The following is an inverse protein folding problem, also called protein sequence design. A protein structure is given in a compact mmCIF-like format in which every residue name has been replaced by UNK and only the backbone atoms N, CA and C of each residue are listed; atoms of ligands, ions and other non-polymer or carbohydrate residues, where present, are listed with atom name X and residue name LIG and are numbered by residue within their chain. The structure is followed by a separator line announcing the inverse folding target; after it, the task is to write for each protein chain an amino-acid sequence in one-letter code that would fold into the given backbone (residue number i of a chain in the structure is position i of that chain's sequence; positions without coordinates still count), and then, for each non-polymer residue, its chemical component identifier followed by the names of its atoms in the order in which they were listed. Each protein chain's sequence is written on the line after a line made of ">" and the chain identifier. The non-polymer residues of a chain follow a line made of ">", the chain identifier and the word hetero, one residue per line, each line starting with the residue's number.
data_IF_483939391463
#
_entry.id   IF_483939391463
#
_cell.length_a   1.000
_cell.length_b   1.000
_cell.length_c   1.000
_cell.angle_alpha   90.00
_cell.angle_beta   90.00
_cell.angle_gamma   90.00
#
_symmetry.space_group_name_H-M   'P 1'
#
loop_
_entity.id
_entity.type
_entity.pdbx_description
1 polymer ?
#
# COMPACT_ATOMS: atom_id res chain seq x y z
N UNK A 1 -25.23 25.17 17.98
CA UNK A 1 -24.33 23.80 18.04
C UNK A 1 -25.17 23.01 18.87
N UNK A 2 -25.91 22.89 19.92
CA UNK A 2 -26.28 21.63 20.78
C UNK A 2 -27.09 21.19 19.76
N UNK A 3 -28.08 21.34 18.91
CA UNK A 3 -28.76 20.93 17.71
C UNK A 3 -28.32 19.49 17.00
N UNK A 4 -26.97 19.96 16.79
CA UNK A 4 -26.21 19.35 15.65
C UNK A 4 -25.48 18.08 16.47
N UNK A 5 -25.00 18.49 17.64
CA UNK A 5 -24.36 17.23 18.28
C UNK A 5 -25.07 15.97 18.63
N UNK A 6 -26.53 16.76 19.11
CA UNK A 6 -27.61 15.71 19.67
C UNK A 6 -27.98 15.30 18.61
N UNK A 7 -28.06 15.38 17.27
CA UNK A 7 -28.71 14.92 15.92
C UNK A 7 -27.03 13.82 15.48
N UNK A 8 -25.84 14.12 16.00
CA UNK A 8 -25.01 13.19 15.29
C UNK A 8 -25.07 11.78 16.09
N UNK A 9 -25.06 12.02 17.57
CA UNK A 9 -25.04 11.14 18.50
C UNK A 9 -26.48 10.07 18.39
N UNK A 10 -27.64 10.88 18.10
CA UNK A 10 -28.92 9.64 17.73
C UNK A 10 -28.48 9.29 16.56
N UNK A 11 -27.83 9.57 15.56
CA UNK A 11 -27.63 8.86 14.37
C UNK A 11 -26.61 7.64 14.77
N UNK A 12 -25.35 7.64 15.40
CA UNK A 12 -24.86 6.68 16.04
C UNK A 12 -25.34 5.61 16.40
N UNK A 13 -26.04 6.02 17.85
CA UNK A 13 -27.04 5.06 18.51
C UNK A 13 -28.00 4.05 17.34
N UNK A 14 -28.73 4.90 16.95
CA UNK A 14 -29.54 4.30 15.98
C UNK A 14 -28.53 3.22 14.91
N UNK A 15 -27.21 3.55 14.59
CA UNK A 15 -26.71 2.48 13.67
C UNK A 15 -26.29 1.22 14.50
N UNK A 16 -25.81 2.08 15.78
CA UNK A 16 -24.85 0.75 16.65
C UNK A 16 -26.75 -0.38 17.25
N UNK A 17 -27.51 0.06 17.22
CA UNK A 17 -28.68 -0.67 17.81
C UNK A 17 -29.20 -1.39 16.60
N UNK A 18 -28.95 -1.21 15.29
CA UNK A 18 -28.78 -1.66 13.81
C UNK A 18 -28.27 -2.99 13.83
N UNK A 19 -26.56 -2.57 13.79
CA UNK A 19 -25.91 -3.55 13.86
C UNK A 19 -26.21 -4.41 15.01
N UNK A 20 -25.67 -4.39 16.23
CA UNK A 20 -26.65 -5.25 17.41
C UNK A 20 -28.06 -6.44 16.92
N UNK A 21 -28.79 -5.44 16.10
CA UNK A 21 -30.15 -6.73 15.59
C UNK A 21 -29.25 -7.73 14.64
N UNK A 22 -28.32 -7.15 13.86
CA UNK A 22 -28.22 -7.75 13.02
C UNK A 22 -27.25 -8.90 13.03
N UNK A 23 -26.92 -8.56 14.10
CA UNK A 23 -25.63 -9.73 15.40
C UNK A 23 -27.13 -10.92 15.63
N UNK A 24 -28.13 -10.20 16.04
CA UNK A 24 -28.58 -11.31 16.51
C UNK A 24 -29.61 -12.02 15.87
N UNK A 25 -30.15 -11.38 14.28
CA UNK A 25 -30.49 -12.16 13.41
C UNK A 25 -29.69 -13.06 12.53
N UNK A 26 -28.63 -12.88 12.99
CA UNK A 26 -27.05 -13.69 12.61
C UNK A 26 -26.79 -12.97 10.50
N UNK A 27 -27.71 -12.03 9.96
CA UNK A 27 -27.35 -11.73 9.03
C UNK A 27 -26.02 -10.69 8.21
N UNK A 28 -25.22 -12.03 8.18
CA UNK A 28 -23.84 -10.84 7.87
C UNK A 28 -23.46 -10.96 6.71
N UNK A 29 -24.71 -10.86 6.08
CA UNK A 29 -24.45 -10.18 4.25
C UNK A 29 -25.14 -8.29 4.44
N UNK A 30 -26.07 -8.56 5.03
CA UNK A 30 -26.63 -7.12 5.10
C UNK A 30 -25.97 -6.19 6.01
N UNK A 31 -24.90 -6.67 7.26
CA UNK A 31 -23.86 -5.94 8.11
C UNK A 31 -22.92 -5.75 6.85
N UNK A 32 -22.14 -6.43 6.10
CA UNK A 32 -21.06 -6.43 4.76
C UNK A 32 -21.54 -5.25 4.41
N UNK A 33 -22.90 -4.65 3.72
CA UNK A 33 -23.39 -4.17 3.03
C UNK A 33 -23.42 -2.61 3.42
N UNK A 34 -23.93 -2.49 4.79
CA UNK A 34 -23.98 -1.83 5.82
C UNK A 34 -22.42 -0.91 6.23
N UNK A 35 -21.61 -1.87 6.56
CA UNK A 35 -20.19 -1.40 7.13
C UNK A 35 -19.32 -1.00 6.04
N UNK A 36 -20.00 -1.09 4.99
CA UNK A 36 -18.54 -0.90 3.34
C UNK A 36 -19.51 0.55 2.81
N UNK A 37 -20.92 0.68 3.27
CA UNK A 37 -21.47 2.12 2.70
C UNK A 37 -21.67 3.16 3.52
N UNK A 38 -21.18 2.87 5.03
CA UNK A 38 -21.56 3.95 6.14
C UNK A 38 -20.53 4.01 7.01
N UNK A 39 -19.78 5.15 7.58
CA UNK A 39 -18.57 5.01 8.33
C UNK A 39 -18.87 5.41 9.94
N UNK A 40 -20.21 5.65 10.06
CA UNK A 40 -20.97 6.70 11.35
C UNK A 40 -20.98 5.61 12.27
N UNK A 41 -20.02 4.70 12.39
CA UNK A 41 -20.55 3.67 13.92
C UNK A 41 -19.20 3.64 14.64
N UNK A 42 -19.18 3.24 16.05
CA UNK A 42 -17.73 2.57 16.66
C UNK A 42 -17.33 1.09 15.80
N UNK A 43 -16.64 1.59 14.76
CA UNK A 43 -15.89 0.07 14.30
C UNK A 43 -14.90 -0.25 15.06
N UNK A 44 -14.39 0.00 16.07
CA UNK A 44 -13.53 -0.85 16.82
C UNK A 44 -14.25 -1.51 18.48
N UNK A 45 -15.34 -1.11 18.92
CA UNK A 45 -16.83 -1.82 19.60
C UNK A 45 -16.93 -2.90 18.62
N UNK A 46 -17.52 -2.55 17.63
CA UNK A 46 -18.30 -3.63 16.84
C UNK A 46 -17.21 -4.77 16.40
N UNK A 47 -15.95 -4.40 16.32
CA UNK A 47 -14.93 -5.43 16.11
C UNK A 47 -14.53 -6.93 16.96
N UNK A 48 -14.24 -5.93 18.22
CA UNK A 48 -13.56 -6.25 19.40
C UNK A 48 -15.22 -7.68 20.00
N UNK A 49 -16.43 -6.95 19.49
CA UNK A 49 -17.61 -7.94 19.72
C UNK A 49 -17.85 -9.17 18.94
N UNK A 50 -17.51 -8.81 17.52
CA UNK A 50 -18.04 -9.73 16.03
C UNK A 50 -16.59 -10.84 16.69
N UNK A 51 -15.25 -10.15 16.73
CA UNK A 51 -13.95 -11.21 16.93
C UNK A 51 -14.64 -12.29 17.97
N UNK A 52 -15.28 -12.56 18.86
CA UNK A 52 -15.78 -13.57 19.79
C UNK A 52 -17.05 -14.05 19.32
N UNK A 53 -17.55 -13.97 18.05
CA UNK A 53 -18.78 -14.97 17.54
C UNK A 53 -18.60 -16.13 17.20
N UNK A 54 -19.08 -16.68 17.09
CA UNK A 54 -19.16 -18.78 16.64
C UNK A 54 -19.30 -18.49 15.56
N UNK A 55 -19.87 -18.02 14.69
CA UNK A 55 -19.80 -18.06 13.48
C UNK A 55 -18.48 -17.49 12.70
N UNK A 56 -17.95 -18.09 11.70
CA UNK A 56 -16.36 -17.96 10.94
C UNK A 56 -16.86 -16.51 10.39
N UNK A 57 -18.30 -16.00 9.72
CA UNK A 57 -18.21 -15.24 8.63
C UNK A 57 -18.51 -13.88 9.58
N UNK A 58 -18.81 -13.83 10.92
CA UNK A 58 -18.68 -12.55 11.46
C UNK A 58 -17.23 -12.01 12.15
N UNK A 59 -16.44 -13.28 11.98
CA UNK A 59 -15.20 -12.96 12.57
C UNK A 59 -14.24 -12.42 11.72
N UNK A 60 -14.52 -12.75 10.68
CA UNK A 60 -14.08 -12.52 9.03
C UNK A 60 -14.41 -10.77 8.89
N UNK A 61 -16.01 -10.79 8.79
CA UNK A 61 -15.74 -9.09 8.84
C UNK A 61 -15.34 -8.49 10.19
N UNK A 62 -15.03 -8.76 11.22
CA UNK A 62 -14.04 -8.46 12.36
C UNK A 62 -12.48 -8.05 12.06
N UNK A 63 -12.37 -8.96 11.41
CA UNK A 63 -10.81 -8.86 10.57
C UNK A 63 -10.88 -7.76 9.46
N UNK A 64 -11.61 -7.75 8.22
CA UNK A 64 -12.52 -6.45 7.89
C UNK A 64 -12.13 -5.22 8.34
N UNK A 65 -12.97 -5.20 9.25
CA UNK A 65 -13.21 -3.72 10.06
C UNK A 65 -11.99 -3.20 10.35
N UNK A 66 -11.27 -4.11 10.81
CA UNK A 66 -9.72 -3.95 11.90
C UNK A 66 -9.19 -3.29 10.37
N UNK A 67 -8.68 -4.00 9.64
CA UNK A 67 -8.08 -3.07 8.04
C UNK A 67 -8.72 -2.25 7.90
N UNK A 68 -9.96 -1.75 7.93
CA UNK A 68 -10.48 -0.55 7.46
C UNK A 68 -10.34 0.37 8.83
N UNK A 69 -10.11 0.16 9.60
CA UNK A 69 -9.38 0.93 10.92
C UNK A 69 -7.72 1.28 11.12
N UNK A 70 -7.53 0.57 10.08
CA UNK A 70 -5.39 0.38 9.73
C UNK A 70 -4.93 0.10 10.87
N UNK A 71 -5.72 -1.12 11.81
CA UNK A 71 -5.14 -2.15 12.76
C UNK A 71 -4.66 -2.86 12.22
N UNK A 72 -4.07 -3.25 11.40
CA UNK A 72 -3.17 -4.46 10.88
C UNK A 72 -2.73 -5.41 11.36
N UNK A 73 -1.75 -5.39 12.26
CA UNK A 73 -1.81 -6.27 13.50
C UNK A 73 -2.90 -6.77 13.73
N UNK A 74 -3.87 -6.61 14.50
CA UNK A 74 -4.80 -7.49 14.87
C UNK A 74 -5.75 -7.86 13.67
N UNK A 75 -5.84 -7.68 12.46
CA UNK A 75 -6.53 -7.89 11.71
C UNK A 75 -6.20 -9.55 11.24
N UNK A 76 -4.65 -9.44 11.03
CA UNK A 76 -3.61 -10.37 10.50
C UNK A 76 -3.69 -11.18 11.84
N UNK A 77 -3.81 -11.03 13.30
CA UNK A 77 -3.35 -12.13 14.18
C UNK A 77 -4.95 -12.67 13.97
N UNK A 78 -6.09 -12.55 13.80
CA UNK A 78 -7.17 -13.53 13.83
C UNK A 78 -7.03 -13.69 12.78
N UNK A 79 -6.59 -13.42 11.60
CA UNK A 79 -7.07 -13.80 10.17
C UNK A 79 -5.56 -15.06 10.18
N UNK A 80 -4.84 -15.56 11.28
CA UNK A 80 -4.11 -16.58 11.31
C UNK A 80 -4.68 -17.49 12.24
N UNK A 81 -5.37 -16.99 13.27
CA UNK A 81 -5.91 -18.18 14.02
C UNK A 81 -7.35 -18.98 13.30
N UNK A 82 -8.26 -18.11 12.47
CA UNK A 82 -8.88 -18.24 11.53
C UNK A 82 -8.85 -19.48 10.29
N UNK A 83 -6.82 -19.15 10.06
CA UNK A 83 -6.39 -19.69 9.59
C UNK A 83 -6.94 -18.84 7.47
N UNK A 84 -7.85 -18.26 7.57
CA UNK A 84 -7.92 -17.21 6.66
C UNK A 84 -6.99 -16.45 6.00
N UNK A 85 -6.61 -17.11 5.21
CA UNK A 85 -4.88 -16.60 4.21
C UNK A 85 -5.38 -15.94 3.30
N UNK A 86 -6.31 -15.76 2.27
CA UNK A 86 -7.19 -14.92 1.44
C UNK A 86 -6.86 -13.37 1.92
N UNK A 87 -7.90 -13.41 3.09
CA UNK A 87 -8.40 -11.93 3.35
C UNK A 87 -6.90 -11.95 4.28
N UNK A 88 -5.76 -12.07 4.80
CA UNK A 88 -5.04 -11.91 5.40
C UNK A 88 -3.91 -11.13 4.20
N UNK A 89 -3.95 -11.93 2.98
CA UNK A 89 -3.14 -11.37 1.42
C UNK A 89 -3.58 -10.39 1.52
N UNK A 90 -5.22 -10.14 1.21
CA UNK A 90 -5.86 -8.40 0.36
C UNK A 90 -5.31 -7.73 1.91
N UNK A 91 -5.29 -7.93 3.11
CA UNK A 91 -5.16 -7.29 4.08
C UNK A 91 -3.99 -6.52 4.09
N UNK A 92 -3.00 -7.60 4.14
CA UNK A 92 -1.02 -7.06 3.87
C UNK A 92 -1.45 -6.09 2.39
N UNK A 93 -1.82 -6.50 1.27
CA UNK A 93 -1.76 -5.90 0.37
C UNK A 93 -2.14 -4.09 0.10
N UNK A 94 -3.18 -4.45 0.96
CA UNK A 94 -4.02 -2.93 1.15
C UNK A 94 -3.00 -2.16 2.29
N UNK A 95 -2.07 -2.68 3.53
CA UNK A 95 -1.60 -1.91 4.42
C UNK A 95 -0.38 -1.11 3.70
N UNK A 96 0.09 -1.34 2.62
CA UNK A 96 1.32 -0.87 2.24
C UNK A 96 2.34 -0.60 3.23
N UNK A 97 2.52 -1.63 3.76
CA UNK A 97 3.63 -1.50 4.51
C UNK A 97 4.29 -2.78 4.95
N UNK A 98 5.71 -2.54 4.65
CA UNK A 98 6.89 -3.73 4.02
C UNK A 98 6.61 -4.55 5.17
N UNK A 99 7.24 -3.82 6.26
CA UNK A 99 7.38 -5.11 7.57
C UNK A 99 5.84 -6.26 7.86
N UNK A 100 4.60 -5.51 7.78
CA UNK A 100 3.53 -6.48 7.91
C UNK A 100 3.41 -7.46 6.73
N UNK A 101 3.95 -6.97 5.51
CA UNK A 101 3.64 -7.97 4.50
C UNK A 101 5.11 -9.06 5.03
N UNK A 102 6.49 -8.70 5.35
CA UNK A 102 7.13 -9.54 5.32
C UNK A 102 6.90 -10.54 6.61
N UNK A 103 6.79 -9.94 7.22
CA UNK A 103 6.06 -10.91 8.81
C UNK A 103 5.21 -12.27 8.39
N UNK A 104 3.94 -11.70 7.27
CA UNK A 104 3.08 -12.19 6.85
C UNK A 104 3.68 -13.61 5.90
N UNK A 105 4.72 -13.15 5.00
CA UNK A 105 5.50 -13.98 4.13
C UNK A 105 6.41 -14.90 4.97
N UNK A 106 7.09 -14.59 6.24
CA UNK A 106 7.54 -15.56 7.36
C UNK A 106 6.81 -16.21 7.81
N UNK A 107 5.63 -16.20 8.29
CA UNK A 107 4.85 -17.15 8.45
C UNK A 107 4.25 -18.12 7.63
N UNK A 108 4.04 -17.30 6.42
CA UNK A 108 3.35 -18.31 5.24
C UNK A 108 4.87 -19.44 4.84
N UNK A 109 6.03 -19.38 4.88
CA UNK A 109 6.87 -20.06 4.83
C UNK A 109 7.30 -21.29 5.92
N UNK A 110 7.28 -20.28 7.14
CA UNK A 110 6.83 -21.58 8.57
C UNK A 110 5.76 -22.59 8.43
N UNK A 111 4.42 -22.15 7.39
CA UNK A 111 3.42 -23.04 7.48
C UNK A 111 4.28 -24.10 6.39
N UNK A 112 4.91 -23.34 5.43
CA UNK A 112 5.01 -24.74 3.97
C UNK A 112 4.38 -24.53 3.17
N UNK A 113 3.15 -23.36 3.07
CA UNK A 113 2.20 -23.44 1.91
C UNK A 113 2.75 -22.75 0.58
N UNK A 114 2.84 -23.14 -0.51
CA UNK A 114 3.71 -23.09 -1.19
C UNK A 114 2.00 -21.57 -2.09
N UNK A 115 1.18 -22.40 -2.15
CA UNK A 115 0.25 -21.61 -2.57
C UNK A 115 0.16 -19.86 -2.11
N UNK A 116 -0.24 -19.72 -1.07
CA UNK A 116 -0.16 -18.45 -0.29
C UNK A 116 0.71 -17.93 0.28
N UNK A 117 2.66 -18.48 -0.43
CA UNK A 117 3.36 -17.46 -0.27
C UNK A 117 3.81 -16.96 -1.91
N UNK A 118 3.35 -17.52 -3.18
CA UNK A 118 3.09 -17.53 -4.48
C UNK A 118 1.85 -15.91 -4.54
N UNK A 119 0.75 -15.61 -3.86
CA UNK A 119 -0.28 -15.53 -3.71
C UNK A 119 0.10 -13.91 -2.95
N UNK A 120 1.09 -14.46 -2.04
CA UNK A 120 1.12 -12.72 -1.64
C UNK A 120 2.80 -12.07 -2.07
N UNK A 121 3.51 -12.89 -2.48
CA UNK A 121 4.69 -12.47 -3.55
C UNK A 121 3.51 -11.62 -4.79
N UNK A 122 2.48 -11.75 -5.22
CA UNK A 122 1.52 -11.32 -6.24
C UNK A 122 0.54 -10.22 -5.75
N UNK A 123 0.29 -10.39 -5.07
CA UNK A 123 -0.49 -9.37 -4.26
C UNK A 123 0.66 -7.93 -3.97
N UNK A 124 1.56 -8.56 -2.99
CA UNK A 124 2.50 -7.31 -2.42
C UNK A 124 3.77 -7.17 -3.37
N UNK A 125 3.58 -7.40 -4.67
CA UNK A 125 4.74 -7.03 -5.37
C UNK A 125 5.65 -5.88 -5.02
N UNK A 126 5.24 -4.78 -4.73
CA UNK A 126 5.98 -3.33 -4.80
C UNK A 126 6.36 -3.12 -3.30
N UNK A 127 5.55 -3.99 -2.33
CA UNK A 127 6.05 -3.34 -1.03
C UNK A 127 6.76 -4.91 -0.68
N UNK A 128 7.12 -6.12 -1.50
CA UNK A 128 8.04 -7.37 -0.80
C UNK A 128 9.45 -6.64 -1.42
N UNK A 129 10.44 -6.77 -0.72
CA UNK A 129 12.03 -7.14 -0.47
C UNK A 129 12.29 -8.26 -1.82
N UNK A 130 12.99 -8.17 -2.52
CA UNK A 130 13.29 -9.51 -3.81
C UNK A 130 14.48 -10.19 -2.73
N UNK A 131 15.41 -9.50 -2.08
CA UNK A 131 16.45 -10.04 -0.87
C UNK A 131 15.77 -11.08 -0.34
N UNK A 132 14.80 -10.21 0.31
CA UNK A 132 13.91 -11.76 1.32
C UNK A 132 13.20 -12.38 0.72
N UNK A 133 12.86 -12.09 -0.04
CA UNK A 133 11.94 -13.33 -1.03
C UNK A 133 12.39 -14.23 -1.21
N UNK A 134 13.77 -13.93 -1.80
CA UNK A 134 14.67 -14.80 -2.47
C UNK A 134 15.38 -15.67 -1.30
N UNK A 135 16.02 -14.53 0.04
CA UNK A 135 16.40 -15.80 1.31
C UNK A 135 15.17 -17.02 1.65
N UNK A 136 14.02 -16.37 1.85
CA UNK A 136 13.04 -17.24 2.40
C UNK A 136 12.71 -18.66 0.97
N UNK A 137 12.63 -17.98 0.02
CA UNK A 137 12.61 -19.22 -1.04
C UNK A 137 13.33 -19.86 -1.01
N UNK A 138 14.87 -19.83 -0.62
CA UNK A 138 16.11 -20.76 -0.55
C UNK A 138 15.90 -21.76 0.70
N UNK A 139 15.54 -21.10 1.90
CA UNK A 139 15.51 -21.46 3.17
C UNK A 139 14.25 -23.17 3.20
N UNK A 140 13.35 -22.45 3.06
CA UNK A 140 12.11 -23.18 2.62
C UNK A 140 12.26 -24.23 1.46
N UNK A 141 13.25 -24.54 0.57
CA UNK A 141 12.89 -25.20 -1.11
C UNK A 141 12.03 -24.55 -1.51
N UNK A 142 11.74 -23.59 -1.50
CA UNK A 142 10.55 -23.20 -2.74
C UNK A 142 10.78 -22.52 -3.92
N UNK A 143 11.93 -23.07 -4.88
CA UNK A 143 12.55 -22.31 -5.82
C UNK A 143 11.79 -21.86 -7.07
N UNK A 144 11.31 -23.46 -7.21
CA UNK A 144 10.37 -23.38 -8.65
C UNK A 144 9.39 -22.33 -8.59
N UNK A 145 8.36 -22.01 -7.47
CA UNK A 145 7.21 -21.31 -6.84
C UNK A 145 7.61 -19.71 -6.96
N UNK A 146 9.50 -19.62 -6.77
CA UNK A 146 9.57 -18.08 -6.71
C UNK A 146 10.43 -17.40 -7.95
N UNK A 147 10.48 -18.78 -8.84
CA UNK A 147 11.34 -18.53 -10.37
C UNK A 147 9.87 -17.08 -11.53
N UNK A 148 8.73 -17.36 -11.28
CA UNK A 148 7.87 -16.52 -12.22
C UNK A 148 8.30 -15.16 -11.58
N UNK A 149 8.30 -14.93 -10.27
CA UNK A 149 8.32 -13.36 -9.47
C UNK A 149 9.78 -12.60 -9.82
N UNK A 150 10.55 -13.88 -9.50
CA UNK A 150 11.97 -13.40 -9.88
C UNK A 150 12.38 -12.17 -11.59
N UNK A 151 12.04 -13.46 -12.03
CA UNK A 151 11.96 -12.49 -13.55
C UNK A 151 11.04 -11.60 -13.88
N UNK A 152 9.99 -11.74 -12.95
CA UNK A 152 9.14 -10.55 -13.13
C UNK A 152 9.78 -8.63 -12.78
N UNK A 153 10.61 -9.77 -11.48
CA UNK A 153 11.23 -7.72 -10.89
C UNK A 153 12.51 -7.75 -11.46
N UNK A 154 13.56 -8.82 -12.00
CA UNK A 154 14.77 -8.36 -12.81
C UNK A 154 14.07 -7.73 -14.31
N UNK A 155 13.29 -8.42 -15.21
CA UNK A 155 12.12 -7.21 -16.02
C UNK A 155 12.33 -6.10 -15.78
N UNK A 156 11.71 -5.52 -14.30
CA UNK A 156 11.28 -4.29 -14.51
C UNK A 156 12.35 -3.27 -13.92
N UNK A 157 12.89 -3.74 -13.22
CA UNK A 157 14.41 -3.47 -12.83
C UNK A 157 14.88 -2.82 -14.35
N UNK A 158 15.38 -4.28 -15.52
CA UNK A 158 15.55 -3.68 -16.98
C UNK A 158 15.17 -2.51 -17.65
N UNK A 159 13.93 -2.41 -17.62
CA UNK A 159 13.03 -1.87 -18.15
C UNK A 159 13.24 -0.16 -17.31
N UNK A 160 13.14 0.04 -15.88
CA UNK A 160 13.30 0.91 -15.39
C UNK A 160 14.83 1.57 -15.42
N UNK A 161 15.88 0.91 -15.70
CA UNK A 161 17.48 1.16 -16.08
C UNK A 161 17.44 1.43 -17.60
N UNK A 162 16.64 1.26 -18.58
CA UNK A 162 16.22 1.39 -19.47
C UNK A 162 16.25 2.76 -20.07
N UNK A 163 15.19 2.94 -19.02
CA UNK A 163 13.78 4.15 -18.85
C UNK A 163 15.22 5.43 -17.69
N UNK A 164 15.97 5.32 -17.54
CA UNK A 164 16.77 5.83 -17.00
C UNK A 164 17.99 6.71 -17.99
N UNK A 165 18.64 5.87 -18.33
CA UNK A 165 19.60 5.96 -19.44
C UNK A 165 19.01 6.67 -20.88
N UNK A 166 17.93 6.58 -21.29
CA UNK A 166 17.13 7.50 -22.09
C UNK A 166 17.35 9.06 -20.99
N UNK A 167 16.39 8.79 -20.07
CA UNK A 167 16.53 10.52 -19.94
C UNK A 167 17.41 10.86 -19.40
N UNK A 168 18.73 10.26 -18.60
CA UNK A 168 20.19 10.91 -18.44
C UNK A 168 20.52 11.36 -20.08
N UNK A 169 20.79 10.59 -21.49
CA UNK A 169 20.92 10.92 -21.96
C UNK A 169 20.53 12.36 -22.84
N UNK A 170 19.05 12.63 -22.69
CA UNK A 170 18.16 13.28 -22.83
C UNK A 170 18.54 14.72 -21.83
N UNK A 171 19.08 14.51 -20.72
CA UNK A 171 19.16 16.03 -19.85
C UNK A 171 20.54 16.03 -20.19
N UNK A 172 21.72 15.23 -21.03
CA UNK A 172 23.16 15.36 -21.06
C UNK A 172 22.76 16.40 -21.95
N UNK A 173 22.02 15.56 -23.36
CA UNK A 173 22.31 16.97 -24.53
C UNK A 173 21.27 18.28 -24.17
N UNK A 174 21.05 18.66 -23.50
CA UNK A 174 19.77 19.09 -22.99
C UNK A 174 20.89 20.41 -22.00
N UNK A 175 21.62 20.19 -21.70
CA UNK A 175 22.94 20.56 -20.48
C UNK A 175 24.18 21.13 -21.57
N UNK A 176 24.37 20.16 -22.80
CA UNK A 176 25.42 20.83 -23.11
C UNK A 176 24.14 21.56 -24.20
N UNK A 177 23.54 21.55 -24.81
CA UNK A 177 22.92 22.73 -25.49
C UNK A 177 22.66 23.97 -24.73
N UNK A 178 22.41 24.25 -23.39
CA UNK A 178 22.68 25.12 -22.91
C UNK A 178 23.79 25.90 -22.31
N UNK A 179 24.61 25.11 -22.57
CA UNK A 179 26.35 25.70 -22.03
C UNK A 179 26.51 26.03 -23.18
N UNK A 180 26.15 25.76 -24.53
CA UNK A 180 26.16 26.13 -25.97
C UNK A 180 25.75 27.56 -26.38
N UNK A 181 24.99 27.62 -25.61
CA UNK A 181 23.96 28.78 -25.32
C UNK A 181 24.27 29.82 -24.59
N UNK A 182 24.95 29.76 -23.00
CA UNK A 182 25.46 30.32 -22.78
C UNK A 182 26.78 30.93 -22.65
N UNK A 183 27.98 30.03 -23.55
CA UNK A 183 29.33 30.98 -24.24
C UNK A 183 29.01 31.18 -25.45
N UNK A 184 27.95 31.33 -25.71
CA UNK A 184 27.51 32.21 -27.28
C UNK A 184 26.95 33.55 -26.68
N UNK A 185 26.92 33.66 -25.54
CA UNK A 185 26.49 35.73 -24.80
C UNK A 185 28.08 35.92 -24.93
N UNK A 186 28.18 36.96 -25.81
CA UNK A 186 29.66 37.82 -25.16
C UNK A 186 29.68 38.42 -24.45
N UNK A 187 30.88 38.59 -23.41
CA UNK A 187 31.10 38.82 -22.09
C UNK A 187 31.89 40.63 -22.57
N UNK A 188 30.44 40.86 -22.37
CA UNK A 188 30.10 42.44 -22.08
C UNK A 188 30.97 43.51 -22.01
N UNK A 189 31.96 44.11 -23.30
CA UNK A 189 33.09 44.76 -23.14
C UNK A 189 33.43 45.73 -22.30
N UNK A 190 34.08 45.86 -21.23
CA UNK A 190 35.03 47.01 -20.73
C UNK A 190 35.21 47.74 -22.46
N UNK A 191 35.18 48.80 -22.79
CA UNK A 191 35.60 49.73 -23.76
C UNK A 191 35.94 51.08 -23.43
N UNK A 192 37.08 51.25 -24.11
CA UNK A 192 37.54 52.42 -23.42
C UNK A 192 37.36 53.90 -23.87
N UNK A 193 36.45 54.97 -23.46
CA UNK A 193 36.26 56.07 -24.07
C UNK A 193 36.95 56.65 -24.82
N UNK A 194 37.10 57.15 -26.16
CA UNK A 194 37.86 57.78 -26.53
C UNK A 194 37.18 59.00 -27.16
N UNK A 195 37.32 60.33 -26.29
CA UNK A 195 37.04 61.64 -26.31
C UNK A 195 37.10 61.46 -28.12
N UNK A 196 36.11 62.14 -29.01
CA UNK A 196 36.61 62.82 -29.89
C UNK A 196 36.02 64.19 -29.57
N UNK A 197 37.31 65.15 -30.26
CA UNK A 197 37.31 66.48 -29.85
C UNK A 197 36.56 67.22 -31.46
N UNK A 198 35.58 67.77 -31.43
CA UNK A 198 34.73 67.97 -32.68
C UNK A 198 34.65 69.83 -32.91
N UNK A 199 35.54 69.67 -34.42
CA UNK A 199 35.75 71.18 -35.07
C UNK A 199 34.44 71.35 -35.68
N UNK A 200 33.91 72.18 -35.00
CA UNK A 200 33.38 73.63 -35.85
C UNK A 200 32.55 74.21 -34.71
#
# INVERSE_FOLDING_TARGET
>A
MAQRHARWDSRHAVKEAFNDLLIEEEDYKTLRDSIDTNDAFDAMGLAARLEKHDLLEFRRLASHLYGKAAKWDRSISLAKEDKLFKDAITTAAVSNSTDVAEELLRYFSDIGSRECFVALLFAAFDLIRPDVAEELSWRHSFHDTYMPYRLQVERSRADQIASLAKKLEELSSKTVAKEEEENSQPMLGLMPQTLALGYY
#
